data_IF_531036412322
#
_entry.id   IF_531036412322
#
_cell.length_a   1.000
_cell.length_b   1.000
_cell.length_c   1.000
_cell.angle_alpha   90.00
_cell.angle_beta   90.00
_cell.angle_gamma   90.00
#
_symmetry.space_group_name_H-M   'P 1'
#
loop_
_entity.id
_entity.type
_entity.pdbx_description
1 polymer ?
#
# COMPACT_ATOMS: atom_id res chain seq x y z
N UNK A 1 29.52 -3.62 23.86
CA UNK A 1 27.30 -3.70 24.61
C UNK A 1 26.99 -2.98 23.65
N UNK A 2 26.63 -2.79 23.05
CA UNK A 2 25.83 -1.46 21.84
C UNK A 2 24.30 -2.14 22.20
N UNK A 3 24.03 -1.22 23.35
CA UNK A 3 21.98 -1.28 23.69
C UNK A 3 21.13 -1.28 22.71
N UNK A 4 19.79 -2.31 23.28
CA UNK A 4 19.24 -3.07 22.38
C UNK A 4 18.31 -1.92 21.81
N UNK A 5 18.45 -0.94 22.34
CA UNK A 5 17.30 0.09 21.87
C UNK A 5 17.75 1.34 20.37
N UNK A 6 18.80 0.78 19.42
CA UNK A 6 19.31 1.21 18.58
C UNK A 6 19.02 0.31 17.37
N UNK A 7 18.59 -0.84 17.56
CA UNK A 7 18.10 -1.78 16.35
C UNK A 7 16.51 -1.50 16.12
N UNK A 8 15.81 -0.55 16.79
CA UNK A 8 14.57 -0.64 17.02
C UNK A 8 13.92 0.63 15.99
N UNK A 9 14.72 0.36 14.80
CA UNK A 9 14.27 1.87 13.54
C UNK A 9 13.78 0.95 12.50
N UNK A 10 12.54 0.37 12.37
CA UNK A 10 12.09 -0.18 11.61
C UNK A 10 10.95 1.12 11.17
N UNK A 11 10.73 1.92 10.66
CA UNK A 11 10.46 3.49 11.06
C UNK A 11 9.25 3.41 10.78
N UNK A 12 8.79 2.39 9.83
CA UNK A 12 6.54 2.68 9.75
C UNK A 12 5.97 2.11 10.38
N UNK A 13 6.44 1.56 11.73
CA UNK A 13 5.54 1.11 12.88
C UNK A 13 5.82 1.87 14.40
N UNK A 14 6.45 2.41 14.21
CA UNK A 14 7.21 2.60 15.75
C UNK A 14 6.88 4.02 16.40
N UNK A 15 5.69 4.77 16.08
CA UNK A 15 5.19 5.82 16.72
C UNK A 15 4.78 5.44 17.67
N UNK A 16 5.05 6.23 18.99
CA UNK A 16 4.39 6.00 19.97
C UNK A 16 3.06 6.62 20.33
N UNK A 17 2.25 7.22 19.32
CA UNK A 17 1.10 7.53 19.44
C UNK A 17 0.16 6.74 18.42
N UNK A 18 0.13 5.85 18.33
CA UNK A 18 -0.84 4.07 18.27
C UNK A 18 -1.97 4.94 17.33
N UNK A 19 -2.02 5.58 16.06
CA UNK A 19 -3.15 5.96 15.24
C UNK A 19 -3.11 5.11 14.52
N UNK A 20 -4.63 5.31 13.77
CA UNK A 20 -4.59 4.01 12.51
C UNK A 20 -3.87 4.62 11.51
N UNK A 21 -3.12 4.44 10.52
CA UNK A 21 -2.66 4.59 9.23
C UNK A 21 -2.99 4.67 8.32
N UNK A 22 -3.85 3.63 8.09
CA UNK A 22 -4.78 3.65 6.79
C UNK A 22 -5.60 2.40 6.99
N UNK A 23 -7.14 3.07 6.54
CA UNK A 23 -8.41 2.30 6.66
C UNK A 23 -8.87 1.83 5.17
N UNK A 24 -7.87 1.65 4.43
CA UNK A 24 -7.59 0.74 3.44
C UNK A 24 -6.53 0.25 3.41
N UNK A 25 -6.07 -1.23 2.15
CA UNK A 25 -4.96 -1.34 1.71
C UNK A 25 -4.93 -0.57 0.42
N UNK A 26 -4.10 -0.09 0.17
CA UNK A 26 -3.60 0.02 -0.90
C UNK A 26 -2.35 -0.44 -1.89
N UNK A 27 -2.53 -1.50 -1.86
CA UNK A 27 -2.23 -2.93 -2.34
C UNK A 27 -2.94 -4.11 -3.30
N UNK A 28 -2.77 -4.01 -4.54
CA UNK A 28 -3.35 -5.05 -5.60
C UNK A 28 -2.89 -6.60 -5.02
N UNK A 29 -4.13 -7.79 -4.46
CA UNK A 29 -4.02 -8.50 -3.96
C UNK A 29 -3.18 -9.88 -5.34
N UNK A 30 -4.25 -9.32 -6.32
CA UNK A 30 -3.36 -10.33 -7.68
C UNK A 30 -1.93 -10.42 -8.00
N UNK A 31 -1.40 -9.56 -7.56
CA UNK A 31 0.55 -9.79 -7.53
C UNK A 31 0.54 -10.37 -7.05
N UNK A 32 0.04 -10.70 -5.90
CA UNK A 32 0.74 -12.20 -4.70
C UNK A 32 -0.08 -13.28 -5.43
N UNK A 33 -1.35 -13.42 -5.79
CA UNK A 33 -2.24 -14.93 -6.21
C UNK A 33 -1.24 -15.08 -7.36
N UNK A 34 -0.92 -14.07 -8.19
CA UNK A 34 -0.29 -14.10 -9.31
C UNK A 34 1.33 -15.36 -9.47
N UNK A 35 1.58 -14.78 -7.72
CA UNK A 35 2.93 -15.62 -7.60
C UNK A 35 3.03 -16.47 -6.57
N UNK A 36 2.04 -16.82 -5.90
CA UNK A 36 1.88 -17.86 -4.87
C UNK A 36 1.55 -18.58 -5.55
N UNK A 37 1.97 -20.00 -4.94
CA UNK A 37 1.17 -21.41 -5.03
C UNK A 37 0.59 -21.88 -3.78
N UNK A 38 -0.79 -22.50 -4.61
CA UNK A 38 -1.75 -22.67 -3.68
C UNK A 38 -1.70 -23.48 -2.32
N UNK A 39 -2.30 -22.83 -1.37
CA UNK A 39 -2.09 -23.63 -0.41
C UNK A 39 -0.81 -22.85 0.96
N UNK A 40 0.13 -22.18 -0.15
CA UNK A 40 0.75 -21.28 0.70
C UNK A 40 0.90 -20.92 2.26
N UNK A 41 2.22 -20.88 3.12
CA UNK A 41 2.37 -20.36 4.51
C UNK A 41 3.10 -18.37 3.90
N UNK A 42 2.02 -17.67 4.11
CA UNK A 42 2.27 -16.37 3.80
C UNK A 42 2.49 -14.99 5.01
N UNK A 43 3.79 -14.68 5.05
CA UNK A 43 3.86 -13.71 6.15
C UNK A 43 3.22 -12.26 5.46
N UNK A 44 2.20 -11.39 5.73
CA UNK A 44 1.77 -10.76 4.94
C UNK A 44 1.94 -9.19 5.75
N UNK A 45 2.54 -8.27 5.71
CA UNK A 45 2.07 -6.68 5.97
C UNK A 45 0.42 -7.11 6.35
N UNK A 46 -0.03 -6.53 7.91
CA UNK A 46 -1.58 -6.34 8.14
C UNK A 46 -2.10 -5.40 7.46
N UNK A 47 -1.73 -4.23 7.18
CA UNK A 47 -2.68 -2.97 6.59
C UNK A 47 -3.79 -3.18 6.97
N UNK A 48 -4.96 -2.34 6.41
CA UNK A 48 -6.25 -2.36 6.63
C UNK A 48 -6.95 -3.67 6.73
N UNK A 49 -6.17 -5.09 6.02
CA UNK A 49 -6.96 -6.27 6.18
C UNK A 49 -7.35 -6.83 5.00
N UNK A 50 -7.43 -5.92 3.53
CA UNK A 50 -7.72 -6.25 2.56
C UNK A 50 -6.88 -7.47 2.03
N UNK A 51 -5.69 -7.64 1.57
CA UNK A 51 -4.92 -8.53 0.96
C UNK A 51 -4.71 -9.20 1.67
N UNK A 52 -4.56 -9.76 3.41
CA UNK A 52 -4.39 -10.53 4.25
C UNK A 52 -5.76 -11.67 3.98
N UNK A 53 -7.52 -10.68 4.08
CA UNK A 53 -8.42 -11.39 3.56
C UNK A 53 -8.69 -11.93 2.55
N UNK A 54 -8.13 -11.41 1.08
CA UNK A 54 -8.07 -12.08 -0.34
C UNK A 54 -6.93 -13.31 -0.11
N UNK A 55 -5.71 -13.04 0.45
CA UNK A 55 -4.90 -14.49 0.82
C UNK A 55 -5.77 -15.32 1.36
N UNK A 56 -6.33 -15.19 2.47
CA UNK A 56 -6.98 -16.07 3.18
C UNK A 56 -8.14 -17.10 2.35
N UNK A 57 -9.14 -16.24 1.48
CA UNK A 57 -9.74 -16.43 1.13
C UNK A 57 -9.38 -17.12 -0.38
N UNK A 58 -8.03 -17.46 -0.77
CA UNK A 58 -7.81 -17.84 -1.97
C UNK A 58 -6.93 -19.07 -1.31
N UNK A 59 -7.32 -19.72 0.38
CA UNK A 59 -6.79 -20.56 0.51
C UNK A 59 -5.52 -20.82 1.69
N UNK A 60 -4.70 -19.53 1.40
CA UNK A 60 -3.67 -19.75 2.09
C UNK A 60 -3.55 -19.33 3.57
N UNK A 61 -2.77 -19.72 4.06
CA UNK A 61 -2.72 -19.56 5.34
C UNK A 61 -1.62 -18.79 6.04
N UNK A 62 -2.31 -17.83 6.46
CA UNK A 62 -1.48 -15.96 6.20
C UNK A 62 -1.63 -15.78 7.93
N UNK A 63 -0.47 -15.20 7.96
CA UNK A 63 0.20 -14.43 9.26
C UNK A 63 0.29 -12.97 9.24
N UNK A 64 -0.74 -12.27 9.54
CA UNK A 64 -0.82 -10.91 9.01
C UNK A 64 0.40 -9.92 10.49
N UNK A 65 1.16 -9.23 10.20
CA UNK A 65 2.43 -9.01 10.66
C UNK A 65 1.69 -6.98 10.98
N UNK A 66 1.86 -6.75 12.15
CA UNK A 66 2.49 -5.07 12.35
C UNK A 66 3.26 -4.75 13.25
N UNK A 67 4.05 -3.80 14.02
CA UNK A 67 4.04 -3.42 15.65
C UNK A 67 3.44 -2.51 15.84
N UNK A 68 1.84 -1.90 14.99
CA UNK A 68 1.37 -0.98 15.29
C UNK A 68 -0.14 -1.70 15.72
N UNK A 69 0.10 -1.98 17.22
CA UNK A 69 -1.50 -2.90 17.30
C UNK A 69 -3.28 -2.32 17.37
N UNK A 70 -3.05 -0.72 17.41
CA UNK A 70 -4.11 -0.09 16.79
C UNK A 70 -4.78 -0.12 14.92
N UNK A 71 -3.63 -0.66 14.14
CA UNK A 71 -3.94 -0.64 12.81
C UNK A 71 -4.08 -2.78 12.47
N UNK A 72 -2.92 -3.10 13.68
CA UNK A 72 -3.47 -4.77 13.96
C UNK A 72 -4.98 -5.36 14.43
N UNK A 73 -5.41 -4.24 15.04
CA UNK A 73 -6.85 -4.35 15.65
C UNK A 73 -8.07 -3.96 14.97
N UNK A 74 -7.91 -2.82 14.31
CA UNK A 74 -8.63 -2.16 12.83
C UNK A 74 -8.86 -3.26 11.72
N UNK A 75 -7.71 -3.66 11.49
CA UNK A 75 -7.64 -4.82 10.25
C UNK A 75 -8.10 -6.21 10.72
N UNK A 76 -7.95 -6.58 12.27
CA UNK A 76 -9.03 -7.57 12.58
C UNK A 76 -10.20 -7.66 12.37
N UNK A 77 -10.66 -6.12 12.74
CA UNK A 77 -12.37 -5.86 12.71
C UNK A 77 -12.96 -5.94 11.71
N UNK A 78 -12.19 -5.16 10.48
CA UNK A 78 -12.54 -4.90 9.00
C UNK A 78 -12.91 -6.51 8.49
N UNK A 79 -11.74 -7.34 8.63
CA UNK A 79 -11.91 -8.75 8.06
C UNK A 79 -13.16 -9.49 8.89
N UNK A 80 -13.46 -9.02 10.02
CA UNK A 80 -14.41 -9.59 10.70
C UNK A 80 -15.85 -8.87 9.99
N UNK A 81 -15.75 -7.73 8.88
CA UNK A 81 -17.11 -7.22 8.45
C UNK A 81 -17.30 -5.91 9.37
N UNK A 82 -16.17 -5.45 10.21
CA UNK A 82 -16.53 -4.24 10.73
C UNK A 82 -16.22 -3.08 10.16
N UNK A 83 -17.08 -2.11 10.05
CA UNK A 83 -16.94 -0.83 9.33
C UNK A 83 -15.41 -0.06 9.22
N UNK A 84 -15.51 0.89 7.91
CA UNK A 84 -14.72 1.44 7.42
C UNK A 84 -14.15 2.27 8.26
N UNK A 85 -13.02 3.07 8.69
CA UNK A 85 -12.64 4.12 9.56
C UNK A 85 -11.33 4.55 8.83
N UNK A 86 -11.32 6.43 8.46
CA UNK A 86 -10.10 6.35 7.68
C UNK A 86 -9.35 6.71 8.76
N UNK A 87 -8.09 6.25 7.95
CA UNK A 87 -6.69 6.63 8.68
C UNK A 87 -6.22 8.24 7.99
N UNK A 88 -5.06 7.95 8.96
CA UNK A 88 -4.30 9.21 8.54
C UNK A 88 -4.00 9.25 7.37
N UNK A 89 -3.93 8.41 6.41
CA UNK A 89 -3.96 8.62 4.46
C UNK A 89 -5.04 8.89 4.28
N UNK A 90 -5.86 8.85 4.32
CA UNK A 90 -7.73 8.99 3.98
C UNK A 90 -7.63 9.93 4.15
N UNK A 91 -7.84 11.08 5.39
CA UNK A 91 -7.41 12.04 6.45
C UNK A 91 -6.75 13.19 5.32
N UNK A 92 -5.33 12.49 5.16
CA UNK A 92 -4.69 13.43 3.93
C UNK A 92 -5.57 13.32 2.81
N UNK A 93 -6.08 12.40 2.14
CA UNK A 93 -6.26 12.41 0.78
C UNK A 93 -7.71 13.33 0.72
N UNK A 94 -8.58 12.97 1.36
CA UNK A 94 -9.45 14.16 1.67
C UNK A 94 -9.37 15.81 1.73
N UNK A 95 -8.25 16.15 2.36
CA UNK A 95 -7.79 16.88 2.14
C UNK A 95 -7.13 17.34 0.80
N UNK A 96 -6.73 17.02 0.01
CA UNK A 96 -6.49 17.02 -1.22
C UNK A 96 -7.34 17.01 -2.20
N UNK A 97 -8.38 16.03 -1.95
CA UNK A 97 -9.37 16.28 -2.72
C UNK A 97 -10.12 17.56 -2.68
N UNK A 98 -10.81 17.79 -1.47
CA UNK A 98 -11.39 19.63 -0.96
C UNK A 98 -10.72 20.02 -1.54
N UNK A 99 -9.43 20.66 -1.58
CA UNK A 99 -8.83 21.38 -2.30
C UNK A 99 -8.73 21.45 -3.41
N UNK A 100 -8.84 20.41 -4.23
CA UNK A 100 -8.55 20.28 -6.18
C UNK A 100 -10.45 20.73 -6.07
N UNK A 101 -11.26 19.92 -5.44
CA UNK A 101 -12.74 20.33 -5.66
C UNK A 101 -13.09 21.89 -6.02
N UNK A 102 -12.47 22.18 -4.80
CA UNK A 102 -12.37 24.24 -4.69
C UNK A 102 -12.16 24.70 -5.49
N UNK A 103 -10.92 24.24 -6.15
CA UNK A 103 -10.23 25.22 -7.05
C UNK A 103 -10.29 25.03 -8.90
N UNK A 104 -10.75 23.31 -8.99
CA UNK A 104 -10.94 22.90 -10.13
C UNK A 104 -12.38 22.41 -10.51
N UNK A 105 -13.56 23.02 -11.50
CA UNK A 105 -14.74 22.64 -11.62
C UNK A 105 -14.77 21.06 -12.33
N UNK A 106 -13.52 20.75 -12.87
CA UNK A 106 -13.30 19.29 -13.88
C UNK A 106 -13.18 18.48 -12.48
N UNK A 107 -12.96 18.77 -11.16
CA UNK A 107 -12.66 17.68 -9.85
C UNK A 107 -14.37 18.00 -9.66
N UNK A 108 -15.20 18.38 -10.14
CA UNK A 108 -16.60 18.49 -9.09
C UNK A 108 -16.95 16.94 -8.83
N UNK A 109 -17.88 16.82 -8.06
CA UNK A 109 -17.95 15.27 -7.53
C UNK A 109 -18.75 14.73 -8.35
N UNK A 110 -19.73 15.46 -9.05
CA UNK A 110 -20.58 14.77 -10.13
C UNK A 110 -19.55 14.50 -11.74
N UNK A 111 -18.81 14.92 -11.41
CA UNK A 111 -17.41 14.75 -13.21
C UNK A 111 -16.49 13.75 -12.40
N UNK A 112 -16.33 13.34 -11.45
CA UNK A 112 -15.33 12.71 -11.14
C UNK A 112 -15.94 11.55 -10.91
N UNK A 113 -17.29 10.95 -10.22
CA UNK A 113 -18.02 10.16 -10.58
C UNK A 113 -18.06 9.52 -11.99
N UNK A 114 -18.79 10.37 -13.13
CA UNK A 114 -19.01 10.42 -13.83
C UNK A 114 -17.90 9.62 -14.68
N UNK A 115 -16.77 10.04 -14.44
CA UNK A 115 -15.29 9.83 -15.04
C UNK A 115 -14.93 8.31 -14.70
N UNK A 116 -15.03 7.69 -12.99
CA UNK A 116 -15.38 6.62 -12.63
C UNK A 116 -16.24 5.85 -13.32
N UNK A 117 -17.06 6.16 -13.77
CA UNK A 117 -18.15 4.96 -14.29
C UNK A 117 -17.46 4.77 -16.15
N UNK A 118 -16.03 5.36 -16.56
CA UNK A 118 -15.72 4.53 -18.01
C UNK A 118 -15.19 3.22 -17.95
N UNK A 119 -15.35 2.70 -19.25
CA UNK A 119 -15.06 1.44 -19.36
C UNK A 119 -13.74 1.12 -20.23
N UNK A 120 -13.38 2.35 -21.03
CA UNK A 120 -12.78 2.19 -21.93
C UNK A 120 -11.16 2.94 -21.33
N UNK A 121 -10.54 1.73 -20.96
CA UNK A 121 -9.10 2.44 -20.07
C UNK A 121 -8.39 3.28 -21.26
N UNK A 122 -8.38 3.63 -22.47
CA UNK A 122 -7.92 4.23 -23.16
C UNK A 122 -8.46 5.65 -23.55
N UNK A 123 -9.70 5.87 -23.18
CA UNK A 123 -10.63 7.04 -23.03
C UNK A 123 -10.61 7.35 -21.39
N UNK A 124 -10.39 6.90 -20.44
CA UNK A 124 -10.48 7.11 -19.30
C UNK A 124 -8.33 8.12 -18.94
N UNK A 125 -7.55 7.18 -19.48
CA UNK A 125 -6.13 7.71 -19.81
C UNK A 125 -6.31 9.21 -20.46
N UNK A 126 -7.17 9.56 -21.62
CA UNK A 126 -6.42 10.79 -22.44
C UNK A 126 -7.97 11.64 -21.41
N UNK A 127 -8.89 11.22 -21.30
CA UNK A 127 -10.03 12.03 -20.05
C UNK A 127 -9.17 12.22 -19.04
N UNK A 128 -8.26 11.89 -18.57
CA UNK A 128 -7.45 12.25 -16.93
C UNK A 128 -6.38 13.34 -17.52
N UNK A 129 -5.68 12.83 -18.79
CA UNK A 129 -4.29 13.90 -19.01
C UNK A 129 -4.93 15.21 -19.79
N UNK A 130 -6.32 15.09 -20.45
CA UNK A 130 -6.96 16.51 -20.92
C UNK A 130 -7.78 17.36 -19.98
N UNK A 131 -8.28 16.69 -18.85
CA UNK A 131 -9.22 17.34 -18.01
C UNK A 131 -8.69 17.21 -16.61
N UNK A 132 -8.61 15.71 -15.83
CA UNK A 132 -7.99 16.15 -14.78
C UNK A 132 -6.88 16.49 -14.38
N UNK A 133 -5.84 15.95 -15.03
CA UNK A 133 -4.52 15.82 -14.82
C UNK A 133 -3.53 17.81 -15.20
N UNK A 134 -4.39 18.45 -14.69
CA UNK A 134 -4.58 19.43 -14.46
C UNK A 134 -3.69 20.37 -13.57
N UNK A 135 -3.00 21.85 -14.00
CA UNK A 135 -2.24 22.52 -13.38
C UNK A 135 -2.85 22.68 -11.88
N UNK A 136 -3.99 22.98 -11.55
CA UNK A 136 -4.51 23.11 -10.48
C UNK A 136 -3.93 21.81 -9.06
N UNK A 137 -4.14 20.76 -10.13
CA UNK A 137 -3.80 19.15 -9.38
C UNK A 137 -2.41 19.11 -9.31
N UNK A 138 -2.03 19.84 -10.02
CA UNK A 138 -0.24 19.20 -9.78
C UNK A 138 0.10 20.52 -8.86
N UNK A 139 -0.41 21.85 -8.94
CA UNK A 139 0.13 22.69 -7.67
C UNK A 139 -0.53 22.22 -6.79
N UNK A 140 -1.62 21.51 -6.17
CA UNK A 140 -2.11 21.07 -5.11
C UNK A 140 -1.12 20.00 -4.57
N UNK A 141 -0.44 18.96 -5.70
CA UNK A 141 -0.07 17.65 -5.30
C UNK A 141 1.54 18.41 -4.51
N UNK A 142 1.85 19.34 -5.57
CA UNK A 142 3.36 19.92 -4.81
C UNK A 142 3.31 20.62 -3.33
N UNK A 143 2.10 21.56 -3.37
CA UNK A 143 2.16 22.36 -1.85
C UNK A 143 1.75 21.18 -0.73
N UNK A 144 1.05 19.59 -1.22
CA UNK A 144 1.27 18.80 0.17
C UNK A 144 2.18 17.49 -0.01
N UNK A 145 3.03 17.63 -0.89
CA UNK A 145 4.07 16.29 -1.22
C UNK A 145 5.31 16.65 -1.41
N UNK A 146 5.22 17.96 -1.56
CA UNK A 146 6.62 18.80 -1.91
C UNK A 146 7.51 18.89 -0.18
N UNK A 147 8.60 18.80 -0.47
CA UNK A 147 9.58 18.80 0.52
C UNK A 147 9.73 20.09 1.43
N UNK A 148 8.98 20.92 1.18
CA UNK A 148 8.66 22.00 2.17
C UNK A 148 6.86 22.56 2.40
N UNK A 149 6.07 21.52 2.11
CA UNK A 149 4.82 20.75 2.46
C UNK A 149 4.39 21.15 4.06
N UNK A 150 3.54 22.55 4.11
CA UNK A 150 3.72 22.51 5.70
C UNK A 150 2.37 21.45 6.31
N UNK A 151 1.55 20.87 5.13
CA UNK A 151 0.67 20.06 5.88
C UNK A 151 1.43 18.52 5.74
N UNK A 152 2.02 18.27 5.03
CA UNK A 152 2.36 17.06 5.23
C UNK A 152 3.32 16.83 6.37
N UNK A 153 3.93 17.57 6.82
CA UNK A 153 4.74 17.74 8.16
C UNK A 153 3.83 17.32 9.00
N UNK A 154 2.39 17.82 9.30
CA UNK A 154 1.41 17.38 10.51
C UNK A 154 0.71 16.38 10.03
N UNK A 155 0.66 15.96 8.59
CA UNK A 155 -0.21 14.61 8.57
C UNK A 155 0.86 13.46 9.26
N UNK A 156 1.43 13.72 8.01
CA UNK A 156 2.47 12.87 7.91
C UNK A 156 3.57 12.68 9.41
N UNK A 157 3.31 13.56 10.52
CA UNK A 157 3.91 13.08 11.58
C UNK A 157 3.46 11.78 12.04
N UNK A 158 2.44 11.19 11.66
CA UNK A 158 2.07 9.51 12.16
C UNK A 158 2.99 8.43 11.00
N UNK A 159 3.26 9.14 9.97
CA UNK A 159 3.99 8.71 8.93
C UNK A 159 5.53 8.78 8.94
N UNK A 160 6.39 7.72 9.47
CA UNK A 160 8.21 8.07 9.72
C UNK A 160 8.82 7.97 8.47
N UNK A 161 7.36 8.20 6.83
CA UNK A 161 7.90 7.73 5.88
C UNK A 161 8.67 9.25 5.11
N UNK A 162 9.52 9.75 4.44
CA UNK A 162 10.10 10.18 3.56
C UNK A 162 9.54 10.20 2.25
N UNK A 163 8.43 10.79 1.70
CA UNK A 163 8.27 10.32 0.32
C UNK A 163 9.21 10.67 -0.78
N UNK A 164 9.54 9.93 -2.01
CA UNK A 164 10.94 10.08 -2.58
C UNK A 164 10.74 12.06 -3.31
N UNK A 165 11.45 11.95 -3.71
CA UNK A 165 11.78 13.43 -4.85
C UNK A 165 10.62 13.11 -5.57
N UNK A 166 10.18 14.38 -6.02
CA UNK A 166 9.15 15.09 -7.20
C UNK A 166 7.88 13.76 -7.12
N UNK A 167 7.82 13.03 -5.92
CA UNK A 167 6.30 12.59 -5.55
C UNK A 167 5.34 12.63 -6.12
N UNK A 168 5.18 14.16 -5.82
CA UNK A 168 3.89 14.73 -6.57
C UNK A 168 4.06 15.05 -8.11
N UNK A 169 4.60 14.46 -9.01
CA UNK A 169 4.69 14.19 -10.55
C UNK A 169 4.80 13.22 -10.59
N UNK A 170 5.31 12.21 -9.90
CA UNK A 170 5.42 10.78 -10.35
C UNK A 170 3.68 10.04 -9.86
N UNK A 171 3.18 10.91 -8.86
CA UNK A 171 1.96 10.10 -8.40
C UNK A 171 0.95 10.31 -10.04
N UNK A 172 0.90 10.98 -10.35
CA UNK A 172 0.30 12.19 -11.31
C UNK A 172 0.44 11.38 -12.71
N UNK A 173 1.45 10.84 -12.85
CA UNK A 173 2.01 9.83 -13.62
C UNK A 173 1.92 8.17 -14.10
N UNK A 174 1.75 8.12 -12.23
CA UNK A 174 1.67 6.32 -12.21
C UNK A 174 0.02 5.93 -12.10
N UNK A 175 -0.90 7.40 -11.75
CA UNK A 175 -2.33 7.25 -12.54
C UNK A 175 -2.52 7.39 -13.61
N UNK A 176 -2.08 8.11 -14.48
CA UNK A 176 -2.34 7.99 -16.23
C UNK A 176 -1.72 6.58 -16.45
N UNK A 177 -0.63 6.40 -16.03
CA UNK A 177 -0.08 5.18 -17.06
C UNK A 177 -1.50 3.88 -16.09
N UNK A 178 -1.87 4.04 -15.15
CA UNK A 178 -2.41 2.52 -14.68
C UNK A 178 -3.82 2.70 -15.02
N UNK A 179 -4.49 3.94 -15.56
CA UNK A 179 -5.50 3.88 -16.34
C UNK A 179 -5.75 3.14 -17.56
N UNK A 180 -4.02 3.60 -18.22
CA UNK A 180 -3.98 2.53 -19.93
C UNK A 180 -4.42 1.71 -20.04
N UNK A 181 -4.05 1.12 -18.60
CA UNK A 181 -4.41 -0.61 -18.69
C UNK A 181 -5.87 -1.11 -17.78
N UNK A 182 -6.05 -0.23 -16.65
CA UNK A 182 -7.04 -0.56 -15.96
C UNK A 182 -8.28 0.71 -15.99
N UNK A 183 -9.50 0.02 -16.37
CA UNK A 183 -10.77 0.99 -16.65
C UNK A 183 -10.82 1.38 -14.87
N UNK A 184 -11.52 3.03 -14.89
CA UNK A 184 -11.64 3.09 -13.57
C UNK A 184 -13.31 2.14 -12.76
N UNK A 185 -13.85 2.05 -13.91
CA UNK A 185 -15.12 1.20 -13.45
C UNK A 185 -14.80 0.31 -12.61
N UNK A 186 -13.86 -0.31 -12.80
CA UNK A 186 -13.77 -1.74 -12.25
C UNK A 186 -12.21 -1.67 -11.71
N UNK A 187 -11.75 -0.12 -11.10
CA UNK A 187 -11.32 -0.34 -10.15
C UNK A 187 -11.25 0.35 -8.58
N UNK A 188 -11.56 -0.35 -7.74
CA UNK A 188 -11.73 -0.01 -6.94
C UNK A 188 -11.02 0.78 -6.13
N UNK A 189 -9.38 1.19 -6.42
CA UNK A 189 -8.14 2.02 -6.53
C UNK A 189 -8.69 3.27 -6.60
N UNK A 190 -9.11 3.62 -7.31
CA UNK A 190 -9.49 4.68 -8.44
C UNK A 190 -10.86 5.39 -7.52
N UNK A 191 -11.75 4.45 -7.56
CA UNK A 191 -12.79 5.35 -6.55
C UNK A 191 -12.27 6.32 -5.10
N UNK A 192 -11.26 4.95 -4.03
CA UNK A 192 -10.70 5.43 -3.27
C UNK A 192 -9.90 6.88 -2.86
N UNK A 193 -9.04 6.53 -4.58
CA UNK A 193 -8.21 7.79 -4.57
C UNK A 193 -9.00 9.08 -5.17
N UNK A 194 -9.42 9.10 -6.00
CA UNK A 194 -10.30 10.18 -6.82
C UNK A 194 -11.70 10.78 -5.80
N UNK A 195 -12.45 9.70 -5.72
CA UNK A 195 -13.69 10.55 -4.97
C UNK A 195 -13.24 9.98 -3.35
N UNK A 196 -12.70 9.37 -2.99
CA UNK A 196 -12.86 8.83 -1.83
C UNK A 196 -14.47 8.08 -1.15
N UNK A 197 -14.53 7.16 -1.81
CA UNK A 197 -15.63 6.28 -1.98
C UNK A 197 -15.44 4.60 -2.47
N UNK A 198 -15.91 3.97 -2.06
CA UNK A 198 -15.73 2.56 -2.51
C UNK A 198 -16.49 2.23 -3.82
N UNK A 199 -15.90 1.28 -4.67
CA UNK A 199 -16.78 0.91 -5.87
C UNK A 199 -17.97 0.39 -5.38
N UNK A 200 -18.78 0.95 -6.30
CA UNK A 200 -19.96 0.09 -5.83
C UNK A 200 -20.43 -1.35 -6.16
N UNK A 201 -20.84 -2.22 -5.19
CA UNK A 201 -20.33 -3.36 -5.28
C UNK A 201 -19.03 -4.47 -4.80
N UNK A 202 -18.43 -3.39 -4.99
CA UNK A 202 -17.15 -4.30 -4.00
C UNK A 202 -17.10 -4.34 -2.73
N UNK A 203 -17.12 -5.49 -2.00
CA UNK A 203 -16.48 -5.95 -0.97
C UNK A 203 -15.54 -6.58 -1.00
N UNK A 204 -15.24 -7.12 0.64
CA UNK A 204 -13.86 -7.62 0.70
C UNK A 204 -14.72 -9.26 1.30
N UNK A 205 -13.89 -9.95 0.45
CA UNK A 205 -14.11 -11.12 0.97
C UNK A 205 -14.64 -11.60 2.17
N UNK A 206 -15.54 -12.59 2.37
CA UNK A 206 -15.62 -12.93 3.93
C UNK A 206 -15.13 -14.21 4.20
N UNK A 207 -14.14 -13.85 5.38
CA UNK A 207 -13.63 -14.87 5.54
C UNK A 207 -13.40 -14.66 7.45
N UNK A 208 -13.50 -16.07 8.22
CA UNK A 208 -13.40 -15.84 9.48
C UNK A 208 -12.03 -14.99 10.12
N UNK A 209 -11.74 -14.05 11.27
CA UNK A 209 -10.89 -13.22 11.33
C UNK A 209 -10.15 -14.33 12.21
N UNK A 210 -10.24 -15.32 13.13
CA UNK A 210 -9.44 -16.52 13.45
C UNK A 210 -8.55 -17.33 12.18
N UNK A 211 -9.13 -17.11 11.16
CA UNK A 211 -8.54 -17.68 10.33
C UNK A 211 -7.07 -17.66 9.53
N UNK A 212 -7.23 -16.12 9.88
CA UNK A 212 -5.76 -15.09 9.98
C UNK A 212 -5.11 -15.56 11.43
N UNK A 213 -3.67 -15.38 11.42
CA UNK A 213 -2.87 -15.27 12.79
C UNK A 213 -2.27 -13.93 12.73
N UNK A 214 -2.60 -13.44 14.33
CA UNK A 214 -2.73 -11.58 13.91
C UNK A 214 -1.56 -11.60 14.93
N UNK A 215 0.35 -10.99 14.46
CA UNK A 215 1.01 -11.10 15.17
C UNK A 215 1.35 -9.33 15.60
N UNK A 216 1.41 -9.22 16.81
CA UNK A 216 1.59 -7.62 16.99
C UNK A 216 3.22 -7.60 17.70
N UNK A 217 4.09 -7.45 16.45
CA UNK A 217 5.37 -7.69 16.52
C UNK A 217 5.87 -6.74 15.46
N UNK A 218 7.61 -6.13 16.32
CA UNK A 218 8.17 -5.68 14.95
C UNK A 218 8.70 -7.14 13.81
N UNK A 219 8.39 -6.39 12.91
CA UNK A 219 8.67 -7.55 11.72
C UNK A 219 9.85 -7.99 11.52
N UNK A 220 11.30 -7.11 11.61
CA UNK A 220 12.66 -7.76 11.74
C UNK A 220 12.51 -8.99 13.04
N UNK A 221 12.41 -8.21 14.09
CA UNK A 221 12.28 -9.23 15.55
C UNK A 221 11.93 -10.78 15.48
N UNK A 222 10.34 -10.36 14.44
CA UNK A 222 9.60 -11.66 14.30
C UNK A 222 10.57 -12.63 13.35
N UNK A 223 11.19 -12.13 11.99
CA UNK A 223 11.89 -12.76 10.92
C UNK A 223 13.07 -12.86 11.71
N UNK A 224 13.82 -12.81 12.42
CA UNK A 224 14.91 -13.18 13.13
C UNK A 224 14.71 -14.18 13.98
N UNK A 225 13.48 -14.51 14.86
CA UNK A 225 13.24 -15.63 15.42
C UNK A 225 12.80 -16.59 14.69
N UNK A 226 12.14 -16.24 13.40
CA UNK A 226 11.37 -17.74 12.53
C UNK A 226 12.15 -18.34 12.30
N UNK A 227 11.85 -19.90 12.60
CA UNK A 227 12.81 -20.77 11.77
C UNK A 227 12.66 -20.46 10.50
N UNK A 228 14.06 -21.05 9.84
CA UNK A 228 14.42 -20.95 8.35
C UNK A 228 13.25 -21.81 7.64
N UNK A 229 13.15 -21.55 6.43
CA UNK A 229 11.80 -22.19 5.27
C UNK A 229 9.90 -21.97 6.65
N UNK A 230 10.31 -21.41 7.46
CA UNK A 230 8.56 -21.09 7.97
C UNK A 230 7.93 -20.61 7.19
N UNK A 231 8.07 -20.04 6.07
CA UNK A 231 7.19 -19.17 4.90
C UNK A 231 7.35 -19.88 3.87
N UNK A 232 6.48 -20.14 3.14
CA UNK A 232 6.36 -20.06 1.91
C UNK A 232 6.39 -19.07 0.65
N UNK A 233 5.86 -17.72 1.38
CA UNK A 233 6.50 -16.55 0.55
C UNK A 233 5.73 -15.53 1.92
N UNK A 234 6.45 -14.45 1.89
CA UNK A 234 6.36 -12.85 2.79
C UNK A 234 5.96 -11.76 1.38
N UNK A 235 5.53 -10.80 2.15
CA UNK A 235 4.54 -9.96 1.38
C UNK A 235 4.68 -8.50 2.23
N UNK A 236 5.28 -7.26 1.50
CA UNK A 236 5.66 -5.93 2.52
C UNK A 236 5.17 -5.34 1.41
N UNK A 237 4.53 -4.38 2.26
CA UNK A 237 4.00 -3.34 1.76
C UNK A 237 4.45 -1.84 2.44
N UNK A 238 4.88 -0.79 2.11
CA UNK A 238 5.64 0.76 2.35
C UNK A 238 6.06 0.14 3.70
N UNK A 239 7.10 -1.00 4.18
CA UNK A 239 7.82 -1.10 5.21
C UNK A 239 9.29 -0.88 4.83
N UNK A 240 9.73 -0.91 3.86
CA UNK A 240 11.33 -0.42 3.46
C UNK A 240 11.37 1.00 3.76
N UNK A 241 10.10 1.72 3.04
CA UNK A 241 10.15 3.34 2.65
C UNK A 241 10.87 4.05 3.54
N UNK A 242 12.00 4.96 3.77
CA UNK A 242 12.13 5.89 4.52
C UNK A 242 13.00 5.39 5.76
N UNK A 243 13.03 3.53 5.49
CA UNK A 243 14.23 3.29 6.60
C UNK A 243 15.25 3.39 6.43
N UNK A 244 16.35 3.41 7.46
CA UNK A 244 17.71 3.26 6.80
C UNK A 244 18.03 1.93 6.07
N UNK A 245 19.39 1.78 5.58
CA UNK A 245 19.82 0.80 4.85
C UNK A 245 20.53 -0.22 5.02
N UNK A 246 20.70 -0.16 6.57
CA UNK A 246 21.12 -1.31 7.60
C UNK A 246 19.98 -2.01 7.85
N UNK A 247 18.90 -1.20 8.10
CA UNK A 247 17.87 -2.00 8.81
C UNK A 247 16.93 -2.78 7.39
N UNK A 248 16.64 -2.08 6.57
CA UNK A 248 16.79 -2.85 5.05
C UNK A 248 17.36 -3.56 5.14
N UNK A 249 18.52 -3.94 5.15
CA UNK A 249 19.55 -5.22 4.81
C UNK A 249 19.12 -6.49 5.61
N UNK A 250 19.01 -5.40 6.90
CA UNK A 250 18.72 -6.70 7.73
C UNK A 250 17.12 -7.45 7.70
N UNK A 251 16.16 -6.82 7.29
CA UNK A 251 14.92 -7.41 6.99
C UNK A 251 15.37 -8.20 5.97
N UNK A 252 15.80 -7.58 5.03
CA UNK A 252 16.18 -8.99 3.48
C UNK A 252 16.40 -10.31 4.19
N UNK A 253 17.89 -9.73 4.34
CA UNK A 253 18.36 -11.16 4.81
C UNK A 253 17.46 -11.91 6.12
N UNK A 254 16.80 -11.65 6.94
CA UNK A 254 15.99 -12.18 7.79
C UNK A 254 14.19 -12.88 7.11
N UNK A 255 14.10 -12.41 6.06
CA UNK A 255 12.78 -12.79 4.92
C UNK A 255 13.68 -14.03 4.17
N UNK A 256 14.74 -13.77 3.95
CA UNK A 256 15.30 -14.56 3.39
C UNK A 256 15.79 -15.49 3.33
N UNK A 257 16.11 -16.03 4.79
CA UNK A 257 16.34 -16.68 5.43
C UNK A 257 15.00 -17.54 6.09
N UNK A 258 13.75 -16.54 6.27
CA UNK A 258 12.39 -17.73 6.76
C UNK A 258 11.95 -18.07 5.50
N UNK A 259 12.24 -17.75 4.62
CA UNK A 259 11.64 -18.45 3.02
C UNK A 259 11.93 -19.48 2.79
N UNK A 260 10.81 -20.76 2.48
CA UNK A 260 11.60 -21.75 1.71
C UNK A 260 12.30 -21.42 0.14
N UNK A 261 13.48 -22.55 0.19
CA UNK A 261 13.63 -22.27 -1.53
C UNK A 261 13.17 -21.82 -2.50
N UNK A 262 13.45 -20.80 -3.22
CA UNK A 262 12.65 -20.42 -4.24
C UNK A 262 11.56 -19.43 -4.01
N UNK A 263 11.14 -19.26 -2.75
CA UNK A 263 10.05 -18.50 -2.19
C UNK A 263 10.61 -17.24 -2.44
N UNK A 264 8.49 -16.36 -3.07
CA UNK A 264 9.13 -14.65 -3.41
C UNK A 264 8.96 -14.30 -1.60
N UNK A 265 9.76 -13.18 -1.54
CA UNK A 265 9.34 -12.16 -0.95
C UNK A 265 9.25 -11.00 -1.97
N UNK A 266 7.62 -10.86 -1.79
CA UNK A 266 7.29 -9.58 -2.51
C UNK A 266 7.27 -8.20 -1.91
N UNK A 267 8.04 -7.17 -2.50
CA UNK A 267 8.19 -5.80 -1.40
C UNK A 267 7.67 -4.49 -2.73
N UNK A 268 6.60 -3.82 -1.80
CA UNK A 268 6.13 -2.54 -2.12
C UNK A 268 6.68 -1.40 -1.76
N UNK A 269 7.17 -0.74 -2.64
CA UNK A 269 7.66 1.17 -2.19
C UNK A 269 7.35 1.73 -3.33
N UNK A 270 7.17 2.99 -2.93
CA UNK A 270 6.77 3.97 -2.77
C UNK A 270 8.23 5.02 -4.23
N UNK A 271 9.48 4.89 -3.34
CA UNK A 271 10.35 4.56 -4.27
C UNK A 271 10.37 4.24 -5.87
N UNK A 272 11.00 5.17 -7.13
CA UNK A 272 11.46 4.68 -8.14
C UNK A 272 12.13 2.93 -8.29
N UNK A 273 12.64 2.68 -9.29
CA UNK A 273 13.51 1.04 -9.18
C UNK A 273 14.18 1.59 -10.69
N UNK A 274 15.66 1.40 -10.77
CA UNK A 274 16.09 1.17 -11.80
C UNK A 274 15.68 -0.27 -12.20
N UNK A 275 15.41 -1.32 -11.51
CA UNK A 275 14.58 -2.70 -12.09
C UNK A 275 13.39 -2.38 -13.03
N UNK A 276 13.37 -2.61 -14.25
CA UNK A 276 12.78 -2.82 -15.46
C UNK A 276 11.62 -3.64 -15.04
N UNK A 277 11.81 -4.76 -14.41
CA UNK A 277 10.76 -5.93 -14.09
C UNK A 277 9.86 -5.60 -12.92
N UNK A 278 10.58 -5.19 -12.05
CA UNK A 278 9.47 -4.37 -10.57
C UNK A 278 9.18 -3.13 -11.13
N UNK A 279 9.62 -2.03 -12.00
CA UNK A 279 8.62 -1.18 -12.74
C UNK A 279 7.38 -1.69 -13.05
N UNK A 280 7.69 -2.62 -14.20
CA UNK A 280 6.63 -3.29 -15.29
C UNK A 280 5.72 -3.36 -14.31
N UNK A 281 5.78 -4.54 -12.73
CA UNK A 281 4.60 -4.99 -11.36
C UNK A 281 4.33 -4.17 -11.00
N UNK A 282 4.79 -2.59 -11.05
CA UNK A 282 4.57 -1.63 -10.36
C UNK A 282 3.33 -1.04 -11.39
N UNK A 283 3.85 -0.76 -12.56
CA UNK A 283 2.82 -0.46 -13.50
C UNK A 283 1.59 -1.26 -13.75
N UNK A 284 1.30 -2.47 -13.41
CA UNK A 284 -0.12 -3.44 -13.05
C UNK A 284 -0.50 -3.47 -12.17
N UNK A 285 -0.15 -3.01 -11.12
CA UNK A 285 -1.09 -3.27 -9.83
C UNK A 285 -2.00 -1.48 -9.68
N UNK A 286 -3.47 -1.93 -9.64
CA UNK A 286 -4.31 -1.08 -9.79
C UNK A 286 -4.24 -0.37 -8.77
N UNK A 287 -3.90 -0.02 -7.62
CA UNK A 287 -3.41 1.02 -6.70
C UNK A 287 -2.68 2.65 -7.11
N UNK A 288 -2.13 2.36 -7.84
CA UNK A 288 -1.41 2.80 -9.10
C UNK A 288 -0.54 4.16 -8.05
N UNK A 289 -0.03 3.54 -6.88
CA UNK A 289 1.02 4.12 -5.56
C UNK A 289 1.78 3.92 -6.10
N UNK A 290 2.27 2.53 -6.09
CA UNK A 290 3.93 2.13 -6.30
C UNK A 290 4.48 2.32 -7.19
N UNK A 291 6.22 2.95 -6.79
CA UNK A 291 7.27 3.13 -7.45
C UNK A 291 7.46 1.76 -8.07
N UNK A 292 7.66 0.85 -7.16
CA UNK A 292 8.45 -0.43 -7.47
C UNK A 292 7.81 -1.56 -6.55
N UNK A 293 7.72 -2.80 -7.52
CA UNK A 293 6.85 -3.92 -6.52
C UNK A 293 7.83 -5.28 -7.13
N UNK A 294 9.46 -5.30 -6.24
CA UNK A 294 9.92 -6.18 -6.09
C UNK A 294 9.83 -7.89 -5.95
N UNK A 295 10.22 -8.25 -6.76
CA UNK A 295 9.84 -9.83 -6.47
C UNK A 295 10.95 -10.70 -6.49
N UNK A 296 11.25 -11.24 -4.88
CA UNK A 296 13.17 -11.62 -4.86
C UNK A 296 12.58 -13.13 -4.54
N UNK A 297 13.27 -14.16 -5.19
CA UNK A 297 13.17 -15.25 -4.72
C UNK A 297 14.57 -15.80 -4.15
N UNK A 298 13.83 -16.52 -2.82
CA UNK A 298 15.27 -17.20 -2.13
C UNK A 298 16.05 -18.05 -2.96
N UNK A 299 16.97 -18.18 -2.61
CA UNK A 299 17.92 -18.90 -3.60
C UNK A 299 17.57 -20.78 -3.00
N UNK A 300 17.69 -21.52 -4.20
CA UNK A 300 17.46 -22.91 -4.21
C UNK A 300 18.17 -23.36 -3.23
#
# INVERSE_FOLDING_TARGET
MVTSTSRRRGRSSANPRQRLLHGWDWADARIELDELRPGSRVLASAGAGEVVAQLAAAGHRVSAITSNRTQLDYARRRVAGGDFEPGAAERLFDIGRGMVRAASPAWSRRRVRQFLQEQDALRAAEHWRSRLDNRTLASILKTMLGPAGSLSALVLRDFSTPLPPHFDEAIRGRIGRALRKHAPSGNPFAWRLLLGEELPGHALPRVGADAIEWVDEPLLDHLERAEPGAYDAITISNVVDGADERWVRDVRKAAVRALVPGGPLIARSFATTMDDDAAKRARRDRAMLWGSIVVQRAAP
#
